data_IF_162650536185
#
_entry.id   IF_162650536185
#
_cell.length_a   1.000
_cell.length_b   1.000
_cell.length_c   1.000
_cell.angle_alpha   90.00
_cell.angle_beta   90.00
_cell.angle_gamma   90.00
#
_symmetry.space_group_name_H-M   'P 1'
#
loop_
_entity.id
_entity.type
_entity.pdbx_description
1 polymer ?
#
# COMPACT_ATOMS: atom_id res chain seq x y z
N UNK A 1 -0.94 6.95 19.10
CA UNK A 1 -0.74 8.30 18.86
C UNK A 1 0.42 8.41 17.66
N UNK A 2 0.13 8.51 16.43
CA UNK A 2 0.92 9.04 15.28
C UNK A 2 0.17 10.20 15.41
N UNK A 3 1.63 11.20 15.48
CA UNK A 3 1.77 12.67 15.36
C UNK A 3 2.33 12.63 13.95
N UNK A 4 1.11 13.18 12.64
CA UNK A 4 1.53 13.48 11.57
C UNK A 4 2.78 14.70 11.60
N UNK A 5 3.32 14.82 10.31
CA UNK A 5 4.23 16.15 10.08
C UNK A 5 3.94 17.52 10.14
N UNK A 6 4.09 18.59 10.69
CA UNK A 6 4.45 19.83 9.98
C UNK A 6 4.64 20.27 9.04
N UNK A 7 5.65 19.35 8.21
CA UNK A 7 6.48 20.54 7.04
C UNK A 7 5.45 19.13 5.95
N UNK A 8 5.57 19.43 4.63
CA UNK A 8 5.13 18.56 3.60
C UNK A 8 6.61 17.97 3.07
N UNK A 9 6.25 16.53 3.28
CA UNK A 9 7.50 15.56 3.38
C UNK A 9 7.31 14.60 1.86
N UNK A 10 8.39 14.18 1.23
CA UNK A 10 8.52 14.06 -0.10
C UNK A 10 9.06 11.78 0.12
N UNK A 11 8.74 11.13 0.00
CA UNK A 11 9.23 9.81 0.02
C UNK A 11 9.25 9.14 -1.29
N UNK A 12 10.51 8.20 -2.03
CA UNK A 12 10.41 7.68 -3.27
C UNK A 12 10.52 6.15 -2.68
N UNK A 13 9.21 5.85 -3.55
CA UNK A 13 8.92 4.66 -3.50
C UNK A 13 8.99 3.35 -4.55
N UNK A 14 9.36 2.41 -5.04
CA UNK A 14 9.19 1.24 -5.98
C UNK A 14 8.17 1.27 -6.22
N UNK A 15 7.50 0.83 -7.37
CA UNK A 15 6.30 -0.24 -7.95
C UNK A 15 6.61 -1.76 -7.54
N UNK A 16 5.70 -2.59 -6.85
CA UNK A 16 5.60 -3.71 -6.76
C UNK A 16 4.90 -4.11 -7.64
N UNK A 17 5.60 -5.75 -7.89
CA UNK A 17 4.55 -6.25 -9.07
C UNK A 17 3.22 -6.70 -8.64
N UNK A 18 1.79 -6.86 -9.09
CA UNK A 18 0.68 -7.08 -8.76
C UNK A 18 0.86 -8.53 -8.53
N UNK A 19 1.09 -9.72 -8.95
CA UNK A 19 1.43 -10.83 -8.27
C UNK A 19 1.72 -11.21 -6.96
N UNK A 20 2.86 -10.04 -6.64
CA UNK A 20 3.35 -10.27 -5.25
C UNK A 20 2.20 -9.04 -4.49
N UNK A 21 1.71 -8.25 -4.79
CA UNK A 21 0.85 -7.26 -4.06
C UNK A 21 -0.66 -8.45 -3.87
N UNK A 22 -0.54 -9.07 -4.55
CA UNK A 22 -2.34 -10.09 -4.61
C UNK A 22 -2.21 -10.53 -3.81
N UNK A 23 -0.96 -11.48 -3.76
CA UNK A 23 -0.39 -12.69 -2.60
C UNK A 23 -0.92 -11.85 -0.95
N UNK A 24 -0.74 -11.01 -1.00
CA UNK A 24 -0.86 -10.39 0.14
C UNK A 24 -1.82 -9.57 0.70
N UNK A 25 -2.77 -9.08 -0.53
CA UNK A 25 -3.51 -8.05 -0.27
C UNK A 25 -4.99 -8.50 -1.70
N UNK A 26 -4.67 -9.67 -2.08
CA UNK A 26 -5.78 -10.01 -3.16
C UNK A 26 -7.25 -9.98 -2.39
N UNK A 27 -8.37 -10.72 -2.93
CA UNK A 27 -9.84 -10.92 -2.47
C UNK A 27 -9.56 -12.27 -2.06
N UNK A 28 -10.08 -12.23 -0.41
CA UNK A 28 -10.05 -13.06 0.49
C UNK A 28 -8.97 -13.05 1.38
N UNK A 29 -7.45 -11.95 1.16
CA UNK A 29 -6.82 -11.89 2.24
C UNK A 29 -7.14 -11.39 3.43
N UNK A 30 -8.29 -11.46 3.91
CA UNK A 30 -8.95 -11.20 5.27
C UNK A 30 -8.57 -9.68 5.51
N UNK A 31 -8.22 -9.04 4.64
CA UNK A 31 -8.05 -7.40 5.19
C UNK A 31 -8.81 -6.55 5.37
N UNK A 32 -9.98 -6.29 6.42
CA UNK A 32 -10.93 -5.89 6.62
C UNK A 32 -10.87 -4.43 5.93
N UNK A 33 -9.96 -4.03 5.41
CA UNK A 33 -9.94 -2.60 4.92
C UNK A 33 -9.72 -2.38 3.58
N UNK A 34 -9.68 -4.12 2.92
CA UNK A 34 -10.10 -4.27 1.26
C UNK A 34 -10.48 -5.30 1.20
N UNK A 35 -12.29 -5.40 1.07
CA UNK A 35 -13.31 -5.47 1.52
C UNK A 35 -13.03 -6.64 -0.08
N UNK A 36 -12.47 -6.18 -0.94
CA UNK A 36 -12.68 -6.95 -2.45
C UNK A 36 -11.24 -7.09 -3.09
N UNK A 37 -10.17 -6.79 -1.79
CA UNK A 37 -8.87 -6.94 -2.19
C UNK A 37 -8.22 -5.47 -3.07
N UNK A 38 -7.04 -5.74 -3.50
CA UNK A 38 -6.93 -4.87 -4.68
C UNK A 38 -7.44 -5.47 -6.15
N UNK A 39 -7.50 -4.81 -6.70
CA UNK A 39 -8.65 -4.68 -7.74
C UNK A 39 -7.34 -4.26 -9.23
N UNK A 40 -6.86 -5.35 -10.05
CA UNK A 40 -5.76 -4.76 -11.06
C UNK A 40 -5.85 -3.97 -12.17
N UNK A 41 -7.34 -3.45 -12.03
CA UNK A 41 -7.52 -2.59 -13.75
C UNK A 41 -7.10 -1.12 -12.68
N UNK A 42 -7.58 -0.53 -11.64
CA UNK A 42 -7.57 -0.17 -10.77
C UNK A 42 -6.26 0.49 -9.87
N UNK A 43 -5.75 0.11 -9.54
CA UNK A 43 -4.63 0.13 -8.52
C UNK A 43 -3.23 -0.88 -8.70
N UNK A 44 -2.39 0.40 -8.49
CA UNK A 44 -1.39 -0.14 -8.38
C UNK A 44 -0.38 -0.27 -6.89
N UNK A 45 0.37 -1.46 -6.66
CA UNK A 45 1.53 -1.11 -5.42
C UNK A 45 2.57 -0.66 -5.34
N UNK A 46 3.11 0.21 -4.05
CA UNK A 46 4.13 0.26 -4.23
C UNK A 46 4.95 0.23 -2.51
N UNK A 47 6.24 0.02 -2.23
CA UNK A 47 6.43 0.28 -1.20
C UNK A 47 7.98 -0.43 -1.29
N UNK A 48 8.67 -0.19 0.31
CA UNK A 48 10.35 -0.30 -0.47
C UNK A 48 10.85 -0.99 1.20
N UNK A 49 11.64 -1.43 2.17
CA UNK A 49 12.06 -1.86 3.24
C UNK A 49 11.98 -0.63 3.80
N UNK A 50 11.44 0.01 5.48
CA UNK A 50 11.84 1.07 5.63
C UNK A 50 11.16 2.77 5.18
N UNK A 51 10.29 2.52 4.10
CA UNK A 51 10.15 3.55 3.53
C UNK A 51 8.14 3.19 3.33
N UNK A 52 7.24 4.05 3.53
CA UNK A 52 6.16 4.14 3.44
C UNK A 52 5.00 4.99 3.56
N UNK A 53 4.06 5.52 3.14
CA UNK A 53 2.92 6.39 3.09
C UNK A 53 2.28 5.85 4.65
N UNK A 54 1.95 7.07 5.53
CA UNK A 54 1.23 6.78 6.96
C UNK A 54 0.53 7.90 7.10
N UNK A 55 -0.78 7.88 7.90
CA UNK A 55 -1.80 8.83 8.34
C UNK A 55 -1.35 9.85 9.05
#
# INVERSE_FOLDING_TARGET
>A
DEEGSDHLLKVTLKTVSRARCNQAFGEGSGDPKLKRGVIDDWQICAGEEGKDTCQ
#
